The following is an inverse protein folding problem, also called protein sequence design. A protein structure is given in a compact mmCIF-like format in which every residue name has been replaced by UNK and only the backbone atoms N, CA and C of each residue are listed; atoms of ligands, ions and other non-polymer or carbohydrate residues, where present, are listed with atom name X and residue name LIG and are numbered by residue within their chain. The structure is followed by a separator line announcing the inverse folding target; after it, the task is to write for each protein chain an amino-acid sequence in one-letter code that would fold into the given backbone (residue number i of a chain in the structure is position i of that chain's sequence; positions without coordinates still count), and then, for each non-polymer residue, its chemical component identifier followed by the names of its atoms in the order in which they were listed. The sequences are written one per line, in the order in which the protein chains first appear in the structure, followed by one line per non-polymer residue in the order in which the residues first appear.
data_IF_478218608553
#
_entry.id   IF_478218608553
#
_cell.length_a   1.000
_cell.length_b   1.000
_cell.length_c   1.000
_cell.angle_alpha   90.00
_cell.angle_beta   90.00
_cell.angle_gamma   90.00
#
_symmetry.space_group_name_H-M   'P 1'
#
loop_
_entity.id
_entity.type
_entity.pdbx_description
1 polymer ?
#
# COMPACT_ATOMS: atom_id res chain seq x y z
N UNK A 1 43.82 73.73 19.43
CA UNK A 1 43.99 72.29 18.99
C UNK A 1 42.59 72.14 18.79
N UNK A 2 42.28 71.22 18.04
CA UNK A 2 40.83 71.33 17.32
C UNK A 2 41.06 69.43 17.41
N UNK A 3 40.08 68.49 18.54
CA UNK A 3 40.48 67.35 18.04
C UNK A 3 39.35 66.70 17.29
N UNK A 4 39.04 65.91 16.08
CA UNK A 4 37.64 65.30 15.71
C UNK A 4 37.06 63.69 16.83
N UNK A 5 35.78 63.98 16.56
CA UNK A 5 35.19 62.86 17.62
C UNK A 5 35.08 62.14 16.17
N UNK A 6 35.29 60.88 16.30
CA UNK A 6 35.27 59.40 15.65
C UNK A 6 33.98 58.92 15.87
N UNK A 7 32.64 58.98 15.41
CA UNK A 7 31.67 58.01 15.79
C UNK A 7 31.87 56.93 14.92
N UNK A 8 31.87 55.62 15.79
CA UNK A 8 31.41 54.11 15.23
C UNK A 8 30.17 53.93 15.04
N UNK A 9 30.04 53.97 13.81
CA UNK A 9 28.35 53.27 12.81
C UNK A 9 28.63 51.51 13.59
N UNK A 10 28.04 51.39 14.38
CA UNK A 10 27.82 49.64 14.67
C UNK A 10 26.72 49.59 14.02
N UNK A 11 27.05 48.71 12.67
CA UNK A 11 25.84 48.47 11.71
C UNK A 11 25.60 46.93 12.14
N UNK A 12 24.09 47.13 12.89
CA UNK A 12 23.42 45.62 13.71
C UNK A 12 23.31 45.07 11.73
N UNK A 13 23.86 44.27 11.85
CA UNK A 13 23.79 42.61 10.53
C UNK A 13 22.62 42.12 11.67
N UNK A 14 20.75 42.66 11.27
CA UNK A 14 20.03 41.57 10.78
C UNK A 14 20.04 40.27 9.88
N UNK A 15 20.73 39.30 10.48
CA UNK A 15 20.46 38.27 9.58
C UNK A 15 18.55 37.79 9.89
N UNK A 16 18.04 37.84 8.72
CA UNK A 16 16.52 37.60 8.56
C UNK A 16 17.29 35.80 8.35
N UNK A 17 16.78 35.43 8.92
CA UNK A 17 16.24 33.83 8.64
C UNK A 17 15.32 33.83 7.75
N UNK A 18 16.06 33.09 6.45
CA UNK A 18 15.35 32.90 5.52
C UNK A 18 14.12 32.12 6.27
N UNK A 19 12.60 32.51 6.56
CA UNK A 19 11.64 31.30 7.04
C UNK A 19 11.39 30.50 5.79
N UNK A 20 11.92 29.33 5.49
CA UNK A 20 11.47 28.46 4.31
C UNK A 20 10.13 28.22 4.05
N UNK A 21 9.49 29.00 3.24
CA UNK A 21 7.91 28.68 2.55
C UNK A 21 7.65 28.24 2.92
N UNK A 22 6.28 27.63 3.48
CA UNK A 22 5.25 26.58 3.62
C UNK A 22 5.39 25.96 2.27
N UNK A 23 5.29 24.06 2.36
CA UNK A 23 5.13 23.80 0.86
C UNK A 23 3.40 23.01 1.17
N UNK A 24 2.91 23.00 -0.22
CA UNK A 24 1.88 22.26 -0.08
C UNK A 24 1.92 21.18 -1.58
N UNK A 25 1.83 19.94 -0.56
CA UNK A 25 1.65 18.50 -1.51
C UNK A 25 0.44 18.42 -1.89
N UNK A 26 0.37 18.16 -3.13
CA UNK A 26 -1.28 17.44 -3.88
C UNK A 26 -1.10 16.17 -3.77
N UNK A 27 -2.22 15.56 -2.74
CA UNK A 27 -2.52 14.07 -2.71
C UNK A 27 -3.36 13.32 -3.33
N UNK A 28 -3.35 12.04 -3.44
CA UNK A 28 -4.46 11.23 -3.90
C UNK A 28 -4.05 9.89 -3.24
N UNK A 29 -5.32 9.12 -2.93
CA UNK A 29 -5.22 7.31 -2.77
C UNK A 29 -5.67 6.86 -3.65
N UNK A 30 -5.63 5.55 -3.66
CA UNK A 30 -5.91 4.55 -4.78
C UNK A 30 -7.07 4.00 -4.01
N UNK A 31 -7.77 4.07 -3.17
CA UNK A 31 -9.03 3.52 -2.44
C UNK A 31 -10.10 4.70 -2.15
N UNK A 32 -11.47 3.99 -2.19
CA UNK A 32 -12.61 4.88 -2.08
C UNK A 32 -12.16 5.49 -1.12
N UNK A 33 -12.36 6.70 -0.55
CA UNK A 33 -12.71 7.75 0.77
C UNK A 33 -13.01 7.12 1.65
N UNK A 34 -13.02 7.07 2.74
CA UNK A 34 -13.47 6.76 4.45
C UNK A 34 -13.62 5.41 4.69
N UNK A 35 -13.16 4.12 3.51
CA UNK A 35 -12.76 3.62 3.39
C UNK A 35 -11.55 2.57 4.07
N UNK A 36 -11.17 1.24 4.51
CA UNK A 36 -10.35 0.95 5.41
C UNK A 36 -8.93 1.26 5.13
N UNK A 37 -8.95 1.40 3.72
CA UNK A 37 -7.62 1.25 3.47
C UNK A 37 -7.02 2.86 2.65
N UNK A 38 -8.10 4.06 3.10
CA UNK A 38 -7.90 5.47 2.80
C UNK A 38 -7.83 6.37 4.47
N UNK A 39 -8.54 5.39 5.20
CA UNK A 39 -8.89 6.28 6.54
C UNK A 39 -7.25 6.32 7.41
N UNK A 40 -6.54 5.65 7.29
CA UNK A 40 -5.05 6.19 7.84
C UNK A 40 -4.37 7.14 7.10
N UNK A 41 -4.73 7.05 5.74
CA UNK A 41 -3.25 8.01 4.90
C UNK A 41 -4.41 9.53 5.58
N UNK A 42 -6.05 9.41 5.57
CA UNK A 42 -6.53 10.39 6.01
C UNK A 42 -6.08 11.17 7.03
N UNK A 43 -5.99 9.98 8.38
CA UNK A 43 -5.30 10.67 9.77
C UNK A 43 -3.94 11.15 9.20
N UNK A 44 -2.72 10.48 8.60
CA UNK A 44 -1.63 11.06 8.18
C UNK A 44 -1.89 12.51 8.07
N UNK A 45 -2.51 12.79 6.80
CA UNK A 45 -2.80 13.79 6.15
C UNK A 45 -3.27 15.23 7.23
N UNK A 46 -3.97 14.71 8.01
CA UNK A 46 -4.34 15.37 9.31
C UNK A 46 -3.33 15.96 10.32
N UNK A 47 -2.31 14.44 10.36
CA UNK A 47 -1.26 15.10 11.27
C UNK A 47 -0.25 15.74 10.68
N UNK A 48 -0.37 15.55 9.62
CA UNK A 48 0.70 16.12 8.56
C UNK A 48 0.28 17.73 8.89
N UNK A 49 -1.12 18.22 8.44
CA UNK A 49 -1.24 19.26 8.49
C UNK A 49 -1.19 20.15 10.10
N UNK A 50 -1.47 19.60 10.87
CA UNK A 50 -1.48 19.52 12.18
C UNK A 50 0.42 20.20 12.75
N UNK A 51 1.13 19.16 12.82
CA UNK A 51 2.62 19.49 12.91
C UNK A 51 3.20 20.42 11.95
N UNK A 52 2.77 20.04 10.39
CA UNK A 52 3.60 20.79 9.83
C UNK A 52 3.19 22.14 9.45
N UNK A 53 2.55 22.72 10.33
CA UNK A 53 1.54 24.08 10.01
C UNK A 53 2.80 25.30 10.00
N UNK A 54 2.67 26.13 9.15
CA UNK A 54 3.76 26.64 8.21
C UNK A 54 5.39 26.36 8.25
N UNK A 55 5.40 24.94 7.72
CA UNK A 55 6.29 23.83 6.85
C UNK A 55 5.84 23.22 5.91
N UNK A 56 5.23 22.60 6.04
CA UNK A 56 4.58 21.53 5.04
C UNK A 56 3.12 21.30 4.97
N UNK A 57 1.97 21.05 4.07
CA UNK A 57 0.93 20.64 4.24
C UNK A 57 0.54 20.15 2.84
N UNK A 58 -0.52 19.32 3.33
CA UNK A 58 -1.07 18.53 2.29
C UNK A 58 -2.43 18.61 1.59
N UNK A 59 -2.58 18.82 0.53
CA UNK A 59 -3.88 19.05 -0.03
C UNK A 59 -4.71 18.13 -0.21
N UNK A 60 -5.48 17.54 0.33
CA UNK A 60 -5.77 16.23 -0.16
C UNK A 60 -7.05 16.07 -1.17
N UNK A 61 -6.50 15.85 -2.76
CA UNK A 61 -7.54 15.76 -3.74
C UNK A 61 -8.83 14.58 -3.41
N UNK A 62 -8.64 13.54 -3.22
CA UNK A 62 -9.14 12.32 -3.11
C UNK A 62 -8.82 11.17 -3.56
N UNK A 63 -9.95 10.34 -3.86
CA UNK A 63 -9.43 8.66 -4.41
C UNK A 63 -9.96 8.28 -5.44
N UNK A 64 -10.77 7.32 -5.72
CA UNK A 64 -10.80 6.86 -7.33
C UNK A 64 -11.28 7.74 -7.87
N UNK A 65 -12.44 8.79 -7.45
CA UNK A 65 -12.93 9.48 -8.01
C UNK A 65 -11.95 10.89 -9.12
N UNK A 66 -10.97 11.30 -8.03
CA UNK A 66 -9.86 12.09 -8.85
C UNK A 66 -8.93 11.31 -9.77
N UNK A 67 -8.65 10.14 -9.53
CA UNK A 67 -7.73 9.22 -10.31
C UNK A 67 -8.05 7.85 -10.58
N UNK A 68 -7.93 7.44 -11.63
CA UNK A 68 -8.12 5.70 -11.56
C UNK A 68 -7.07 5.44 -10.77
N UNK A 69 -7.50 3.65 -9.86
CA UNK A 69 -6.26 3.02 -8.93
C UNK A 69 -5.45 3.04 -9.75
N UNK A 70 -4.96 2.44 -10.75
CA UNK A 70 -4.26 1.67 -11.63
C UNK A 70 -3.05 2.78 -12.09
N UNK A 71 -3.86 4.19 -12.12
CA UNK A 71 -2.54 5.21 -12.81
C UNK A 71 -1.78 5.87 -11.50
N UNK A 72 -2.88 6.04 -10.57
CA UNK A 72 -1.64 6.98 -9.14
C UNK A 72 -0.25 6.41 -9.21
N UNK A 73 0.43 5.11 -9.18
CA UNK A 73 1.90 4.87 -9.07
C UNK A 73 2.32 5.77 -10.55
N UNK A 74 1.71 5.56 -12.09
CA UNK A 74 2.43 6.53 -12.75
C UNK A 74 2.26 8.04 -12.51
N UNK A 75 0.86 9.00 -12.10
CA UNK A 75 1.10 9.92 -11.77
C UNK A 75 1.81 10.68 -10.88
N UNK A 76 2.29 9.48 -9.54
CA UNK A 76 3.46 10.15 -8.50
C UNK A 76 4.89 10.09 -9.40
N UNK A 77 5.33 8.98 -10.30
CA UNK A 77 6.40 9.06 -11.26
C UNK A 77 6.35 10.35 -12.03
N UNK A 78 5.40 10.73 -12.74
CA UNK A 78 5.59 11.73 -13.42
C UNK A 78 5.49 12.83 -12.80
N UNK A 79 5.17 13.17 -11.81
CA UNK A 79 4.72 14.73 -11.01
C UNK A 79 3.76 15.06 -10.97
N UNK A 80 2.86 14.36 -11.91
CA UNK A 80 1.28 14.92 -11.78
C UNK A 80 0.54 15.07 -10.42
N UNK A 81 1.05 13.98 -9.65
CA UNK A 81 0.62 14.43 -7.95
C UNK A 81 2.30 14.08 -7.25
N UNK A 82 2.42 14.87 -5.78
CA UNK A 82 3.06 14.92 -5.56
C UNK A 82 3.33 13.61 -4.26
N UNK A 83 1.98 13.50 -3.77
CA UNK A 83 2.12 12.45 -2.62
C UNK A 83 1.10 11.71 -3.23
N UNK A 84 0.94 9.81 -2.45
CA UNK A 84 0.19 9.55 -2.84
C UNK A 84 -0.12 7.92 -1.94
N UNK A 85 -0.90 7.70 -1.11
CA UNK A 85 -1.49 6.00 -1.03
C UNK A 85 -1.68 5.49 -1.79
N UNK A 86 -0.96 4.28 -1.92
CA UNK A 86 -1.29 3.09 -3.28
C UNK A 86 -0.34 2.10 -2.88
N UNK A 87 -0.99 1.12 -3.29
CA UNK A 87 -0.39 -0.97 -3.00
C UNK A 87 0.41 -0.32 -4.33
N UNK A 88 1.63 -1.69 -3.65
CA UNK A 88 2.25 -2.02 -4.81
C UNK A 88 1.63 -3.00 -6.01
N UNK A 89 0.36 -3.47 -5.27
CA UNK A 89 -0.11 -4.64 -6.69
C UNK A 89 -0.44 -3.50 -7.64
N UNK A 90 -1.09 -2.13 -7.54
CA UNK A 90 -1.58 -1.06 -9.08
C UNK A 90 -0.30 -0.67 -9.82
N UNK A 91 1.07 -0.90 -9.25
CA UNK A 91 2.04 -0.34 -10.51
C UNK A 91 2.92 -1.43 -10.73
N UNK A 92 2.93 -2.72 -10.45
CA UNK A 92 3.59 -3.66 -11.22
C UNK A 92 4.39 -3.94 -12.73
N UNK A 93 3.14 -3.26 -13.50
CA UNK A 93 3.93 -2.62 -14.62
C UNK A 93 5.02 -1.74 -14.72
N UNK A 94 5.02 -0.88 -13.85
CA UNK A 94 6.05 0.31 -13.70
C UNK A 94 7.54 -0.74 -13.13
N UNK A 95 7.32 -0.79 -11.84
CA UNK A 95 7.96 -1.82 -10.97
C UNK A 95 7.68 -3.09 -10.59
N UNK A 96 8.42 -4.38 -11.63
CA UNK A 96 7.88 -5.88 -11.36
C UNK A 96 8.42 -6.15 -9.71
N UNK A 97 8.98 -5.14 -8.98
CA UNK A 97 9.47 -5.69 -7.38
C UNK A 97 8.34 -5.18 -6.53
N UNK A 98 7.46 -4.59 -6.89
CA UNK A 98 6.14 -4.27 -6.19
C UNK A 98 5.28 -5.16 -5.83
N UNK A 99 5.83 -6.30 -6.27
CA UNK A 99 4.85 -7.56 -6.36
C UNK A 99 5.05 -8.12 -5.00
N UNK A 100 6.44 -8.46 -4.83
CA UNK A 100 7.30 -9.01 -3.82
C UNK A 100 6.83 -8.19 -2.27
N UNK A 101 5.92 -7.29 -2.11
CA UNK A 101 5.31 -6.67 -0.94
C UNK A 101 4.60 -7.31 -0.95
N UNK A 102 3.77 -8.12 -0.91
CA UNK A 102 2.90 -8.86 -0.32
C UNK A 102 2.96 -10.33 0.32
N UNK A 103 4.76 -10.86 0.20
CA UNK A 103 5.33 -11.88 0.13
C UNK A 103 6.48 -11.64 1.51
N UNK A 104 6.00 -10.13 1.72
CA UNK A 104 7.31 -9.60 2.44
C UNK A 104 6.08 -9.17 4.20
N UNK A 105 5.94 -9.88 4.88
CA UNK A 105 5.30 -10.59 5.99
C UNK A 105 5.61 -9.80 7.34
N UNK A 106 7.03 -8.87 7.18
CA UNK A 106 7.63 -8.49 8.29
C UNK A 106 7.21 -6.81 8.66
N UNK A 107 7.44 -6.63 10.14
CA UNK A 107 6.47 -5.22 9.97
C UNK A 107 8.07 -4.20 9.65
N UNK A 108 7.58 -3.09 9.40
CA UNK A 108 7.92 -1.93 9.11
C UNK A 108 9.32 -1.53 9.55
N UNK A 109 8.74 -1.64 10.77
CA UNK A 109 10.60 -0.85 11.90
C UNK A 109 11.46 -2.67 11.59
N UNK A 110 10.95 -3.52 11.28
CA UNK A 110 12.12 -4.98 11.07
C UNK A 110 13.01 -4.70 9.89
N UNK A 111 11.87 -4.66 8.96
CA UNK A 111 12.12 -3.62 7.31
C UNK A 111 13.48 -2.82 7.81
N UNK A 112 13.12 -2.15 8.28
CA UNK A 112 14.09 -0.68 7.86
C UNK A 112 15.48 -1.17 8.82
N UNK A 113 15.38 -2.01 9.72
CA UNK A 113 16.73 -2.70 10.52
C UNK A 113 17.64 -4.05 9.66
N UNK A 114 16.97 -4.66 8.63
CA UNK A 114 17.46 -5.91 8.00
C UNK A 114 17.75 -5.32 6.54
N UNK A 115 17.54 -4.12 6.04
CA UNK A 115 17.74 -3.45 4.80
C UNK A 115 16.67 -3.49 3.98
N UNK A 116 15.59 -4.53 4.38
CA UNK A 116 14.63 -4.69 3.46
C UNK A 116 14.12 -3.41 2.42
N UNK A 117 13.68 -2.59 4.01
CA UNK A 117 12.78 -1.51 3.55
C UNK A 117 13.91 -0.57 2.39
N UNK A 118 15.33 -0.43 2.99
CA UNK A 118 16.40 0.17 2.06
C UNK A 118 16.48 0.17 0.49
N UNK A 119 16.44 -1.49 0.41
CA UNK A 119 16.17 -1.80 -1.19
C UNK A 119 14.45 -1.68 -1.49
N UNK A 120 13.89 -1.73 -1.24
CA UNK A 120 12.53 -1.12 -1.31
C UNK A 120 12.79 0.39 -1.99
N UNK A 121 12.81 0.98 -1.12
CA UNK A 121 12.90 2.63 -1.32
C UNK A 121 13.91 2.97 -2.63
N UNK A 122 14.88 1.83 -2.75
CA UNK A 122 15.90 2.14 -3.76
C UNK A 122 15.39 1.76 -5.28
N UNK A 123 14.85 0.53 -4.72
CA UNK A 123 14.30 0.61 -6.07
C UNK A 123 12.73 1.20 -6.98
N UNK A 124 11.97 1.61 -5.98
CA UNK A 124 11.17 2.81 -5.82
C UNK A 124 11.71 4.50 -6.54
N UNK A 125 12.77 4.36 -5.71
CA UNK A 125 13.95 5.78 -6.59
C UNK A 125 14.23 5.69 -7.97
N UNK A 126 14.90 4.26 -8.63
CA UNK A 126 15.02 3.86 -9.43
C UNK A 126 14.26 3.93 -10.86
N UNK A 127 13.21 3.13 -10.15
CA UNK A 127 12.15 2.60 -11.22
C UNK A 127 10.90 3.41 -11.38
N UNK A 128 10.00 3.87 -10.17
CA UNK A 128 9.27 4.80 -10.09
C UNK A 128 9.46 6.72 -9.86
N UNK A 129 10.90 6.71 -10.33
CA UNK A 129 10.70 8.15 -9.25
C UNK A 129 10.41 8.67 -8.48
N UNK A 130 10.12 7.68 -7.04
CA UNK A 130 9.22 8.10 -6.20
C UNK A 130 10.13 7.72 -4.88
N UNK A 131 10.32 8.26 -3.85
CA UNK A 131 10.42 7.77 -2.09
C UNK A 131 9.43 7.33 -1.44
N UNK A 132 9.96 5.92 -1.09
CA UNK A 132 8.93 5.19 -0.34
C UNK A 132 8.98 5.70 1.05
N UNK A 133 7.83 6.30 1.20
CA UNK A 133 7.93 7.03 2.94
C UNK A 133 7.30 6.64 4.23
N UNK A 134 6.35 5.32 3.75
CA UNK A 134 5.82 4.68 5.23
C UNK A 134 5.27 3.47 3.80
N UNK A 135 5.23 2.18 4.67
CA UNK A 135 4.44 0.73 4.63
C UNK A 135 2.90 0.33 5.96
N UNK A 136 2.38 0.38 5.23
CA UNK A 136 0.93 -0.07 6.26
C UNK A 136 0.64 -1.38 5.84
N UNK A 137 -0.16 -2.01 7.02
CA UNK A 137 -1.19 -3.46 6.84
C UNK A 137 -0.32 -4.84 6.80
N UNK A 138 0.81 -4.36 6.90
CA UNK A 138 1.77 -5.71 6.79
C UNK A 138 1.41 -6.97 7.78
N UNK A 139 0.30 -6.78 8.74
CA UNK A 139 -0.36 -7.83 9.07
C UNK A 139 -1.33 -8.57 9.02
N UNK A 140 -2.22 -7.78 8.05
CA UNK A 140 -3.71 -7.70 7.42
C UNK A 140 -3.51 -8.89 6.37
N UNK A 141 -4.43 -9.65 6.94
CA UNK A 141 -4.37 -11.35 5.93
C UNK A 141 -5.04 -11.29 4.88
N UNK A 142 -5.06 -11.57 4.18
CA UNK A 142 -4.91 -11.80 2.09
C UNK A 142 -6.03 -13.16 2.00
N UNK A 143 -7.21 -13.11 1.46
CA UNK A 143 -7.80 -14.07 1.00
C UNK A 143 -8.82 -14.51 -0.10
N UNK A 144 -8.84 -15.84 -0.55
CA UNK A 144 -10.00 -15.68 -2.11
C UNK A 144 -11.71 -15.89 -1.18
N UNK A 145 -12.06 -14.46 -1.94
CA UNK A 145 -13.38 -14.55 -1.52
C UNK A 145 -14.18 -15.22 -2.73
N UNK A 146 -15.09 -16.32 -2.11
CA UNK A 146 -16.17 -16.92 -3.47
C UNK A 146 -17.79 -16.89 -2.94
N UNK A 147 -18.78 -16.88 -4.25
CA UNK A 147 -20.24 -17.04 -4.51
C UNK A 147 -20.11 -18.65 -4.28
N UNK A 148 -19.24 -19.64 -4.71
CA UNK A 148 -19.16 -20.66 -4.67
C UNK A 148 -18.79 -21.64 -4.22
N UNK A 149 -18.93 -22.48 -3.14
CA UNK A 149 -17.96 -23.48 -2.52
C UNK A 149 -17.00 -24.27 -3.42
N UNK A 150 -15.99 -24.56 -3.15
CA UNK A 150 -15.26 -25.88 -3.30
C UNK A 150 -15.00 -26.47 -2.25
N UNK A 151 -14.52 -27.66 -2.88
CA UNK A 151 -14.73 -29.20 -2.05
C UNK A 151 -12.97 -29.98 -1.77
N UNK A 152 -12.23 -29.16 -3.00
CA UNK A 152 -10.89 -29.88 -3.01
C UNK A 152 -10.26 -28.39 -3.59
N UNK A 153 -8.88 -28.03 -3.39
CA UNK A 153 -7.90 -26.81 -4.30
C UNK A 153 -8.14 -27.19 -5.39
N UNK A 154 -9.11 -26.64 -6.27
CA UNK A 154 -8.63 -26.25 -7.74
C UNK A 154 -10.15 -25.38 -7.67
N UNK A 155 -9.50 -24.56 -8.95
CA UNK A 155 -10.32 -23.29 -9.26
C UNK A 155 -10.85 -23.60 -10.39
N UNK A 156 -10.69 -24.52 -11.59
CA UNK A 156 -10.83 -25.10 -12.61
C UNK A 156 -12.32 -25.05 -13.02
N UNK A 157 -12.91 -23.86 -13.73
CA UNK A 157 -14.25 -23.61 -14.11
C UNK A 157 -14.51 -22.15 -13.47
N UNK A 158 -13.45 -21.85 -12.52
CA UNK A 158 -13.86 -20.58 -11.94
C UNK A 158 -13.70 -19.00 -12.16
N UNK A 159 -13.86 -18.37 -12.16
CA UNK A 159 -13.62 -16.66 -12.82
C UNK A 159 -13.45 -15.89 -11.31
N UNK A 160 -11.89 -16.05 -11.57
CA UNK A 160 -11.80 -15.10 -10.09
C UNK A 160 -11.10 -13.77 -10.97
N UNK A 161 -11.80 -12.28 -9.80
CA UNK A 161 -11.51 -10.81 -10.01
C UNK A 161 -9.89 -11.28 -9.55
N UNK A 162 -8.83 -10.72 -9.94
CA UNK A 162 -7.85 -10.17 -9.85
C UNK A 162 -7.04 -8.78 -9.40
N UNK A 163 -6.07 -8.43 -9.06
CA UNK A 163 -5.19 -7.24 -9.18
C UNK A 163 -4.29 -8.17 -9.80
N UNK A 164 -2.94 -7.64 -10.44
CA UNK A 164 -2.18 -8.14 -11.30
C UNK A 164 -0.97 -9.41 -9.88
N UNK A 165 -1.01 -8.75 -8.79
CA UNK A 165 -0.07 -9.47 -7.96
C UNK A 165 -0.16 -10.71 -7.60
N UNK A 166 -2.04 -11.19 -7.76
CA UNK A 166 -2.27 -12.73 -7.32
C UNK A 166 -2.70 -13.35 -8.28
N UNK A 167 -2.83 -12.82 -9.51
CA UNK A 167 -3.00 -13.44 -11.16
C UNK A 167 -2.49 -15.03 -10.89
N UNK A 168 -0.83 -15.46 -11.01
CA UNK A 168 -0.58 -16.18 -11.05
C UNK A 168 -0.96 -17.18 -10.16
N UNK A 169 -1.30 -17.40 -9.12
CA UNK A 169 -1.63 -17.88 -8.04
C UNK A 169 -2.99 -18.94 -8.02
N UNK A 170 -3.81 -17.59 -9.04
CA UNK A 170 -5.18 -18.38 -9.62
C UNK A 170 -4.77 -19.10 -10.63
N UNK A 171 -4.10 -18.99 -11.52
CA UNK A 171 -4.10 -19.57 -12.85
C UNK A 171 -3.03 -20.99 -12.71
N UNK A 172 -1.97 -20.73 -11.67
CA UNK A 172 -1.84 -22.56 -10.80
C UNK A 172 -2.88 -22.67 -10.48
N UNK A 173 -3.82 -22.46 -9.91
CA UNK A 173 -5.15 -23.39 -9.30
C UNK A 173 -6.08 -23.88 -10.30
N UNK A 174 -5.58 -23.68 -11.22
CA UNK A 174 -6.78 -23.79 -12.63
C UNK A 174 -7.80 -22.81 -12.85
N UNK A 175 -7.51 -21.75 -12.01
CA UNK A 175 -9.01 -20.31 -12.50
C UNK A 175 -8.59 -19.75 -13.60
N UNK A 176 -9.55 -19.35 -14.15
CA UNK A 176 -9.16 -18.20 -15.34
C UNK A 176 -9.65 -16.60 -14.49
N UNK A 177 -8.66 -15.93 -14.58
CA UNK A 177 -8.65 -14.33 -14.12
C UNK A 177 -9.28 -13.58 -14.86
N UNK A 178 -9.88 -12.50 -14.24
CA UNK A 178 -10.17 -11.48 -14.76
C UNK A 178 -9.59 -10.04 -14.32
N UNK A 179 -8.75 -8.64 -14.81
CA UNK A 179 -8.39 -7.63 -13.52
C UNK A 179 -8.99 -6.83 -14.29
N UNK A 180 -9.78 -5.84 -12.58
CA UNK A 180 -10.51 -5.14 -12.47
C UNK A 180 -10.25 -4.27 -10.79
N UNK A 181 -10.48 -3.19 -11.56
CA UNK A 181 -10.66 -1.75 -10.20
C UNK A 181 -11.63 -2.56 -8.86
N UNK A 182 -11.47 -2.09 -7.64
CA UNK A 182 -12.16 -2.37 -6.42
C UNK A 182 -13.64 -1.91 -7.20
N UNK A 183 -13.51 -0.72 -7.41
CA UNK A 183 -15.21 -0.16 -7.51
C UNK A 183 -16.31 -1.20 -7.99
N UNK A 184 -15.25 -1.92 -8.92
CA UNK A 184 -16.13 -2.84 -10.27
C UNK A 184 -16.62 -4.21 -9.79
N UNK A 185 -16.16 -4.83 -8.83
CA UNK A 185 -15.87 -6.10 -7.92
C UNK A 185 -17.48 -6.54 -7.86
N UNK A 186 -18.16 -5.46 -7.13
CA UNK A 186 -19.52 -5.98 -6.45
C UNK A 186 -19.92 -6.30 -7.89
N UNK A 187 -20.63 -5.39 -8.95
CA UNK A 187 -21.23 -5.59 -10.31
C UNK A 187 -20.94 -6.62 -10.82
N UNK A 188 -19.27 -6.81 -10.94
CA UNK A 188 -19.08 -8.18 -11.75
C UNK A 188 -19.41 -9.69 -10.78
N UNK A 189 -19.48 -9.65 -9.57
CA UNK A 189 -20.01 -10.73 -8.86
C UNK A 189 -21.85 -10.91 -9.36
N UNK A 190 -22.29 -9.87 -9.04
CA UNK A 190 -23.41 -9.44 -9.14
C UNK A 190 -24.12 -10.09 -10.28
N UNK A 191 -23.66 -9.64 -11.08
CA UNK A 191 -23.71 -10.56 -13.07
C UNK A 191 -23.27 -11.42 -13.28
N UNK A 192 -22.11 -12.08 -12.14
CA UNK A 192 -21.84 -13.67 -12.48
C UNK A 192 -20.33 -13.65 -13.42
N UNK A 193 -19.90 -11.92 -14.01
CA UNK A 193 -18.75 -11.83 -14.75
C UNK A 193 -17.93 -12.94 -13.79
N UNK A 194 -17.73 -12.65 -12.92
CA UNK A 194 -16.51 -13.32 -11.87
C UNK A 194 -17.57 -14.29 -10.43
N UNK A 195 -16.56 -15.20 -10.39
CA UNK A 195 -17.32 -16.42 -9.24
C UNK A 195 -16.58 -16.53 -7.79
N UNK A 196 -15.51 -15.17 -8.04
CA UNK A 196 -14.76 -15.01 -6.77
C UNK A 196 -13.91 -13.48 -6.62
N UNK A 197 -12.89 -13.26 -6.00
CA UNK A 197 -12.14 -11.93 -5.65
C UNK A 197 -11.26 -12.50 -4.52
N UNK A 198 -9.64 -11.68 -4.58
CA UNK A 198 -9.19 -11.73 -4.13
C UNK A 198 -9.10 -10.46 -3.14
N UNK A 199 -8.97 -10.35 -1.91
CA UNK A 199 -9.55 -9.03 -1.21
C UNK A 199 -8.88 -9.31 0.34
N UNK A 200 -8.35 -8.31 1.25
CA UNK A 200 -7.92 -8.68 2.67
C UNK A 200 -8.88 -8.88 3.39
N UNK A 201 -9.08 -9.68 4.76
CA UNK A 201 -9.62 -9.97 5.84
C UNK A 201 -10.49 -8.39 5.99
N UNK A 202 -10.16 -7.42 5.62
CA UNK A 202 -10.90 -6.30 6.06
C UNK A 202 -11.25 -5.26 5.01
N UNK A 203 -12.28 -4.55 4.73
CA UNK A 203 -12.80 -3.91 4.28
C UNK A 203 -13.92 -4.50 3.36
N UNK A 204 -13.91 -5.42 3.10
CA UNK A 204 -15.38 -5.98 2.38
C UNK A 204 -16.85 -5.21 2.51
N UNK A 205 -16.92 -4.94 3.91
CA UNK A 205 -18.28 -4.36 4.31
C UNK A 205 -18.38 -2.41 3.56
N UNK A 206 -16.96 -2.05 3.83
CA UNK A 206 -16.99 -0.45 3.11
C UNK A 206 -17.61 -0.65 1.29
N UNK A 207 -17.43 -1.96 0.83
CA UNK A 207 -17.53 -1.63 -0.57
C UNK A 207 -18.69 -2.59 -0.86
N UNK A 208 -19.42 -2.67 0.60
CA UNK A 208 -20.74 -3.79 0.35
C UNK A 208 -20.79 -5.02 -0.13
N UNK A 209 -19.80 -5.82 -0.70
CA UNK A 209 -19.46 -7.12 -1.39
C UNK A 209 -19.97 -7.99 -0.24
N UNK A 210 -20.14 -7.73 1.02
CA UNK A 210 -21.18 -8.60 1.65
C UNK A 210 -22.18 -9.67 1.33
N UNK A 211 -22.72 -8.61 0.57
CA UNK A 211 -24.31 -8.75 -0.18
C UNK A 211 -24.12 -9.84 -1.23
N UNK A 212 -22.88 -10.08 -1.75
CA UNK A 212 -22.55 -10.95 -3.27
C UNK A 212 -21.56 -12.09 -2.51
N UNK A 213 -20.83 -12.16 -1.57
CA UNK A 213 -20.21 -13.18 -0.94
C UNK A 213 -20.62 -13.92 -0.31
N UNK A 214 -20.06 -15.25 -0.14
CA UNK A 214 -20.61 -16.78 0.59
C UNK A 214 -19.76 -17.38 1.08
N UNK A 215 -18.16 -17.32 0.45
CA UNK A 215 -17.24 -17.99 1.18
C UNK A 215 -16.12 -17.39 1.33
N UNK A 216 -15.30 -17.88 2.24
CA UNK A 216 -13.89 -17.20 2.11
C UNK A 216 -13.16 -18.69 2.52
N UNK A 217 -11.74 -18.50 1.43
CA UNK A 217 -10.80 -19.88 1.23
C UNK A 217 -10.00 -19.23 2.52
N UNK A 218 -10.10 -20.47 3.57
CA UNK A 218 -8.77 -20.54 4.57
C UNK A 218 -7.90 -21.38 4.15
N UNK A 219 -6.52 -21.35 4.60
CA UNK A 219 -5.69 -19.74 5.14
C UNK A 219 -5.66 -18.50 4.28
N UNK A 220 -5.53 -17.70 4.86
CA UNK A 220 -4.80 -16.39 4.08
C UNK A 220 -3.63 -16.76 3.59
N UNK A 221 -2.85 -16.24 2.27
CA UNK A 221 -2.03 -16.12 1.53
C UNK A 221 -0.79 -15.68 1.93
N UNK A 222 -1.37 -14.46 1.50
CA UNK A 222 -0.65 -12.90 1.35
C UNK A 222 -0.94 -11.88 2.63
N UNK A 223 0.25 -11.32 2.66
CA UNK A 223 -0.16 -9.62 3.60
C UNK A 223 -0.36 -9.13 2.58
N UNK A 224 -1.36 -8.22 3.24
CA UNK A 224 -1.43 -6.42 2.44
C UNK A 224 -0.61 -5.50 2.77
N UNK A 225 -0.32 -4.89 1.74
CA UNK A 225 0.66 -3.59 1.81
C UNK A 225 0.06 -2.68 1.22
N UNK A 226 0.36 -1.38 1.55
CA UNK A 226 -0.13 -0.26 1.51
C UNK A 226 0.93 0.89 1.40
N UNK A 227 1.55 2.04 0.30
CA UNK A 227 2.76 2.74 0.70
C UNK A 227 2.15 3.37 0.14
N UNK A 228 2.89 4.76 1.16
CA UNK A 228 2.81 5.91 1.04
C UNK A 228 4.05 6.89 -0.22
N UNK A 229 3.79 6.91 -1.58
CA UNK A 229 4.74 7.59 -2.24
C UNK A 229 4.78 8.68 -2.24
N UNK A 230 5.82 9.54 -2.02
CA UNK A 230 6.05 10.95 -2.63
C UNK A 230 7.39 10.86 -4.05
N UNK A 231 6.80 11.55 -4.81
CA UNK A 231 7.34 11.96 -6.50
C UNK A 231 9.03 12.44 -6.18
N UNK A 232 10.07 11.85 -6.49
CA UNK A 232 11.53 11.77 -6.20
C UNK A 232 11.61 13.01 -6.15
N UNK A 233 11.42 14.36 -7.33
CA UNK A 233 12.04 15.44 -7.56
C UNK A 233 11.36 16.31 -6.62
N UNK A 234 9.70 16.31 -6.08
CA UNK A 234 9.32 16.65 -4.82
C UNK A 234 10.43 16.49 -3.61
N UNK A 235 10.57 15.07 -3.46
CA UNK A 235 11.23 14.59 -2.45
C UNK A 235 12.44 15.41 -1.82
N UNK A 236 13.09 15.42 -2.85
CA UNK A 236 14.69 15.95 -3.40
C UNK A 236 14.59 17.56 -3.36
N UNK A 237 13.26 18.12 -3.29
CA UNK A 237 13.69 19.91 -3.46
C UNK A 237 12.92 20.44 -1.44
N UNK A 238 12.41 19.42 -1.01
CA UNK A 238 12.04 19.65 0.37
C UNK A 238 13.27 19.82 1.41
N UNK A 239 13.13 20.91 2.21
CA UNK A 239 14.05 21.28 3.30
C UNK A 239 14.08 19.92 4.21
N UNK A 240 14.99 20.12 5.20
CA UNK A 240 15.12 18.95 5.84
C UNK A 240 13.84 18.91 7.20
N UNK A 241 13.65 20.62 7.52
CA UNK A 241 12.70 20.41 8.23
C UNK A 241 11.06 20.24 8.02
N UNK A 242 10.62 20.31 6.36
CA UNK A 242 9.79 19.70 5.55
C UNK A 242 9.39 17.82 5.66
N UNK A 243 10.64 17.64 5.28
CA UNK A 243 11.25 16.18 5.27
C UNK A 243 11.05 15.33 6.84
N UNK A 244 11.12 16.30 8.13
CA UNK A 244 11.40 15.81 9.20
C UNK A 244 10.08 15.55 9.43
N UNK A 245 9.02 16.72 9.10
CA UNK A 245 7.20 16.31 9.44
C UNK A 245 7.01 14.73 8.69
N UNK A 246 7.27 15.24 7.89
CA UNK A 246 6.93 13.73 7.03
C UNK A 246 7.33 12.68 7.04
N UNK A 247 8.51 12.25 7.99
CA UNK A 247 8.94 11.33 8.33
C UNK A 247 8.15 10.99 9.73
N UNK A 248 8.36 11.50 10.72
CA UNK A 248 7.63 11.74 11.90
C UNK A 248 6.14 11.30 11.38
N UNK A 249 5.72 11.89 10.68
CA UNK A 249 4.03 11.31 10.50
C UNK A 249 4.03 10.10 9.92
N UNK A 250 4.78 9.63 9.17
CA UNK A 250 5.02 8.31 8.96
C UNK A 250 5.37 6.96 9.55
N UNK A 251 6.44 7.07 10.64
CA UNK A 251 6.56 6.75 11.56
C UNK A 251 5.61 6.23 12.21
N UNK A 252 5.09 7.62 12.56
CA UNK A 252 3.28 7.30 13.50
C UNK A 252 2.46 6.65 12.60
N UNK A 253 2.41 6.70 11.37
CA UNK A 253 1.89 6.26 10.44
C UNK A 253 1.81 4.35 10.27
N UNK A 254 3.37 3.99 10.47
CA UNK A 254 3.42 2.44 10.13
C UNK A 254 2.88 1.62 11.76
N UNK A 255 2.89 2.80 13.00
CA UNK A 255 2.48 2.36 14.28
C UNK A 255 0.89 2.02 14.35
N UNK A 256 0.74 2.57 13.75
CA UNK A 256 -1.49 2.21 13.57
C UNK A 256 -1.59 0.66 13.67
N UNK A 257 -0.62 0.08 12.85
CA UNK A 257 -0.74 -1.24 12.79
C UNK A 257 -0.96 -2.27 13.66
N UNK A 258 -0.38 -1.81 14.88
CA UNK A 258 -1.05 -2.10 16.40
C UNK A 258 -2.73 -2.41 16.11
N UNK A 259 -3.07 -1.66 15.58
CA UNK A 259 -4.69 -1.37 15.86
C UNK A 259 -5.29 -2.39 14.57
N UNK A 260 -4.60 -3.38 14.04
CA UNK A 260 -5.30 -4.15 13.18
C UNK A 260 -5.55 -5.56 13.49
N UNK A 261 -4.76 -5.66 14.94
CA UNK A 261 -5.30 -7.02 15.29
C UNK A 261 -6.66 -6.81 15.46
N UNK A 262 -7.06 -5.96 16.42
CA UNK A 262 -8.45 -5.68 16.85
C UNK A 262 -9.72 -5.69 15.74
N UNK A 263 -9.02 -4.92 14.27
CA UNK A 263 -9.57 -4.87 13.42
C UNK A 263 -10.19 -5.90 12.13
N UNK A 264 -9.13 -6.64 12.52
CA UNK A 264 -8.97 -8.37 12.12
C UNK A 264 -10.18 -9.17 12.61
N UNK A 265 -9.91 -9.18 13.92
CA UNK A 265 -11.12 -10.08 15.02
C UNK A 265 -12.49 -9.46 14.55
N UNK A 266 -12.53 -8.38 14.89
CA UNK A 266 -14.10 -7.33 14.23
C UNK A 266 -14.81 -7.89 13.41
N UNK A 267 -13.97 -7.99 12.07
CA UNK A 267 -14.04 -8.22 10.25
C UNK A 267 -14.58 -10.02 10.12
N UNK A 268 -13.74 -10.16 11.34
CA UNK A 268 -14.01 -12.23 10.70
C UNK A 268 -15.47 -12.03 11.73
N UNK A 269 -15.55 -11.65 12.79
CA UNK A 269 -16.82 -11.67 13.65
C UNK A 269 -17.85 -10.73 12.52
N UNK A 270 -17.75 -9.78 11.83
CA UNK A 270 -18.91 -9.74 11.17
C UNK A 270 -19.00 -10.59 9.82
N UNK A 271 -18.02 -11.03 9.52
CA UNK A 271 -18.01 -11.89 8.18
C UNK A 271 -19.06 -13.26 8.73
N UNK A 272 -18.53 -13.57 9.77
CA UNK A 272 -19.48 -14.37 10.20
C UNK A 272 -20.73 -14.51 10.47
N UNK A 273 -20.83 -12.96 10.66
CA UNK A 273 -22.56 -12.96 11.15
C UNK A 273 -23.76 -12.44 9.67
N UNK A 274 -22.55 -12.21 9.11
CA UNK A 274 -23.49 -11.96 7.47
C UNK A 274 -23.49 -13.44 6.55
N UNK A 275 -23.29 -14.49 7.41
CA UNK A 275 -23.36 -15.80 6.93
C UNK A 275 -22.59 -15.80 5.56
N UNK A 276 -21.18 -15.33 5.99
CA UNK A 276 -19.57 -15.70 4.90
C UNK A 276 -18.78 -16.29 5.51
N UNK A 277 -19.08 -17.92 5.17
CA UNK A 277 -18.57 -19.54 5.28
C UNK A 277 -17.33 -19.51 5.19
N UNK A 278 -16.57 -19.85 6.28
CA UNK A 278 -14.79 -19.91 5.67
C UNK A 278 -15.23 -21.46 4.58
N UNK A 279 -14.34 -21.81 3.73
CA UNK A 279 -13.75 -23.05 3.95
C UNK A 279 -12.63 -23.49 3.86
N UNK A 280 -12.68 -24.63 4.54
CA UNK A 280 -11.08 -25.17 5.38
C UNK A 280 -11.79 -26.59 4.46
N UNK A 281 -10.19 -26.72 3.50
CA UNK A 281 -9.99 -28.15 3.13
C UNK A 281 -9.11 -28.91 3.30
N UNK A 282 -9.04 -28.22 5.57
CA UNK A 282 -7.71 -29.24 5.99
C UNK A 282 -6.40 -28.93 5.54
N UNK A 283 -5.28 -29.58 6.60
CA UNK A 283 -4.35 -29.10 6.86
C UNK A 283 -3.21 -29.63 5.53
N UNK A 284 -3.52 -30.79 5.01
CA UNK A 284 -2.72 -30.67 3.72
C UNK A 284 -3.58 -30.19 2.39
N UNK A 285 -4.21 -29.70 2.62
CA UNK A 285 -4.43 -29.00 1.15
C UNK A 285 -3.99 -27.41 1.67
N UNK A 286 -4.00 -26.93 2.75
CA UNK A 286 -3.73 -25.84 3.13
C UNK A 286 -2.36 -25.45 3.44
N UNK A 287 -1.76 -26.19 3.34
CA UNK A 287 0.16 -26.50 3.37
C UNK A 287 0.04 -26.57 1.80
N UNK A 288 -0.50 -27.59 0.90
CA UNK A 288 -0.15 -27.09 -0.34
C UNK A 288 -0.35 -25.62 -0.95
N UNK A 289 -1.27 -25.25 -0.93
CA UNK A 289 -2.14 -23.58 -1.14
C UNK A 289 -1.03 -22.64 -0.49
N UNK A 290 -0.49 -22.60 0.44
CA UNK A 290 0.40 -21.86 1.09
C UNK A 290 1.92 -22.17 0.36
N UNK A 291 2.36 -23.57 -0.07
CA UNK A 291 3.25 -23.25 -0.33
C UNK A 291 2.76 -23.08 -1.85
N UNK A 292 2.37 -23.61 -2.78
CA UNK A 292 2.22 -23.13 -3.57
C UNK A 292 1.64 -21.12 -4.22
N UNK A 293 1.55 -20.63 -3.13
CA UNK A 293 0.96 -19.24 -3.68
C UNK A 293 2.55 -18.43 -2.92
N UNK A 294 3.59 -19.04 -2.15
CA UNK A 294 4.51 -18.44 -2.11
C UNK A 294 5.66 -18.69 -3.15
N UNK A 295 5.80 -20.29 -3.82
CA UNK A 295 6.60 -20.48 -4.56
C UNK A 295 5.90 -19.40 -6.12
N UNK A 296 5.20 -19.72 -6.80
CA UNK A 296 4.89 -18.92 -7.35
C UNK A 296 4.87 -17.40 -7.58
N UNK A 297 4.52 -17.04 -6.15
CA UNK A 297 4.90 -15.49 -6.61
C UNK A 297 5.91 -15.30 -6.08
N UNK A 298 7.04 -15.89 -5.65
CA UNK A 298 8.24 -15.19 -6.05
C UNK A 298 9.37 -15.55 -7.03
N UNK A 299 8.58 -16.53 -7.74
CA UNK A 299 8.89 -17.35 -9.47
C UNK A 299 8.52 -16.19 -10.14
N UNK A 300 7.12 -15.73 -9.79
CA UNK A 300 6.84 -14.29 -11.11
C UNK A 300 7.87 -13.25 -10.56
N UNK A 301 8.06 -12.97 -9.51
CA UNK A 301 8.92 -11.83 -9.11
C UNK A 301 10.31 -11.72 -9.59
N UNK A 302 10.75 -13.23 -9.00
CA UNK A 302 12.16 -12.99 -9.83
C UNK A 302 12.45 -13.73 -11.65
N UNK A 303 11.72 -14.07 -11.86
CA UNK A 303 11.43 -13.99 -13.27
C UNK A 303 11.40 -12.82 -13.90
N UNK A 304 10.76 -11.42 -13.45
CA UNK A 304 9.96 -10.25 -13.96
C UNK A 304 11.56 -9.40 -13.50
N UNK A 305 12.58 -9.71 -12.52
CA UNK A 305 13.68 -9.03 -11.77
C UNK A 305 14.20 -9.91 -11.20
N UNK A 306 15.22 -11.10 -12.08
CA UNK A 306 16.18 -11.80 -11.60
C UNK A 306 16.52 -11.65 -10.00
N UNK A 307 17.95 -10.70 -10.22
CA UNK A 307 18.27 -9.94 -9.49
C UNK A 307 17.80 -9.36 -8.02
N UNK A 308 17.34 -8.47 -8.03
CA UNK A 308 16.55 -7.71 -7.02
C UNK A 308 15.48 -8.50 -6.54
N UNK A 309 14.53 -9.42 -7.12
CA UNK A 309 13.49 -10.32 -7.07
C UNK A 309 14.12 -11.31 -6.00
N UNK A 310 15.37 -11.99 -6.20
CA UNK A 310 16.36 -13.04 -5.49
C UNK A 310 16.65 -12.14 -4.27
N UNK A 311 17.63 -11.62 -4.37
CA UNK A 311 17.55 -10.55 -2.98
C UNK A 311 16.50 -9.83 -2.01
N UNK A 312 15.25 -9.64 -2.83
CA UNK A 312 14.13 -9.55 -1.68
C UNK A 312 13.82 -10.46 -0.97
N UNK A 313 13.88 -11.66 -2.11
CA UNK A 313 13.23 -13.01 -1.26
C UNK A 313 14.77 -13.34 -0.12
N UNK A 314 15.59 -13.15 0.03
CA UNK A 314 16.56 -13.71 0.45
C UNK A 314 15.97 -12.75 1.99
N UNK A 315 15.99 -11.63 1.59
CA UNK A 315 15.77 -10.55 2.92
C UNK A 315 14.74 -10.84 3.75
N UNK A 316 13.62 -11.31 2.73
CA UNK A 316 12.26 -11.57 3.18
C UNK A 316 12.04 -12.70 4.38
N UNK A 317 13.19 -13.51 4.22
CA UNK A 317 13.42 -14.96 5.08
C UNK A 317 13.07 -15.77 4.48
N UNK A 318 12.24 -15.72 3.34
CA UNK A 318 11.76 -16.91 2.51
C UNK A 318 12.14 -17.81 1.65
#
# INVERSE_FOLDING_TARGET
MRFPLFAALAGSMFATAASAQEVTLRAVTSFAEGTQFSKNFERFIQKVNADGKGVVQINYIGGPRAMPPFEVGNAVRTKVIDIANVTGAFYTNLMPEADALKLIGKPADAQRKDGTFALIEQLHAQKLNAHYLARQFHNVPFHIYMNKKIDKLDFTGLKIRVTPVYKDVVEALGGTTVTTAPGEVYTALERGVVDGYGWPITGIFDLGWEKVTKFRLEPAFYSVEVGVLVNMDVWKSLTDAQKKVLNDAALWLEGLDSENEALIKAERDKQTAAGIAPIDLGPAASKEFLTKANEVGWASVIKRSPENGAKLRQLSGN
#
